data_IF_648204677784
#
_entry.id   IF_648204677784
#
_cell.length_a   1.000
_cell.length_b   1.000
_cell.length_c   1.000
_cell.angle_alpha   90.00
_cell.angle_beta   90.00
_cell.angle_gamma   90.00
#
_symmetry.space_group_name_H-M   'P 1'
#
loop_
_entity.id
_entity.type
_entity.pdbx_description
1 polymer ?
#
# COMPACT_ATOMS: atom_id res chain seq x y z
N UNK A 1 -54.84 52.12 -13.23
CA UNK A 1 -53.10 52.13 -13.10
C UNK A 1 -53.07 51.84 -11.86
N UNK A 2 -52.67 50.59 -11.09
CA UNK A 2 -51.10 49.61 -11.84
C UNK A 2 -51.46 47.93 -11.41
N UNK A 3 -50.57 47.43 -12.31
CA UNK A 3 -50.54 46.30 -11.81
C UNK A 3 -49.13 46.00 -11.26
N UNK A 4 -48.73 45.58 -10.11
CA UNK A 4 -47.84 44.85 -9.25
C UNK A 4 -47.78 43.66 -9.47
N UNK A 5 -46.83 42.84 -10.29
CA UNK A 5 -46.95 41.42 -10.96
C UNK A 5 -45.61 41.57 -10.10
N UNK A 6 -45.01 41.08 -9.02
CA UNK A 6 -43.95 39.49 -8.44
C UNK A 6 -43.32 39.13 -7.30
N UNK A 7 -43.84 37.46 -7.15
CA UNK A 7 -42.43 37.51 -6.40
C UNK A 7 -42.12 35.66 -6.99
N UNK A 8 -41.23 36.04 -8.19
CA UNK A 8 -40.96 34.69 -8.83
C UNK A 8 -39.21 34.26 -8.90
N UNK A 9 -38.77 35.82 -8.20
CA UNK A 9 -37.20 35.78 -8.52
C UNK A 9 -36.41 35.29 -7.61
N UNK A 10 -36.40 34.87 -6.52
CA UNK A 10 -35.68 33.84 -5.47
C UNK A 10 -35.81 32.43 -5.60
N UNK A 11 -37.19 31.92 -5.80
CA UNK A 11 -36.97 30.19 -5.93
C UNK A 11 -36.28 29.88 -7.30
N UNK A 12 -35.93 30.29 -7.69
CA UNK A 12 -34.81 29.59 -9.22
C UNK A 12 -33.63 29.70 -8.76
N UNK A 13 -33.20 31.03 -7.59
CA UNK A 13 -31.58 30.12 -7.11
C UNK A 13 -30.97 29.54 -6.41
N UNK A 14 -32.29 29.05 -5.74
CA UNK A 14 -31.82 27.41 -4.79
C UNK A 14 -31.76 26.30 -5.77
N UNK A 15 -32.73 26.14 -6.72
CA UNK A 15 -32.60 24.85 -7.34
C UNK A 15 -31.47 24.96 -8.36
N UNK A 16 -30.68 25.81 -8.60
CA UNK A 16 -29.38 25.44 -9.59
C UNK A 16 -28.08 25.66 -8.92
N UNK A 17 -28.12 25.39 -7.43
CA UNK A 17 -26.82 25.34 -6.61
C UNK A 17 -27.18 24.11 -6.04
N UNK A 18 -27.88 23.03 -6.31
CA UNK A 18 -28.41 21.64 -6.00
C UNK A 18 -27.63 20.75 -7.14
N UNK A 19 -27.34 21.72 -8.44
CA UNK A 19 -27.10 20.59 -9.41
C UNK A 19 -25.29 20.61 -9.39
N UNK A 20 -24.88 18.96 -8.36
CA UNK A 20 -23.84 17.97 -9.19
C UNK A 20 -22.56 18.71 -8.47
N UNK A 21 -22.17 19.20 -7.59
CA UNK A 21 -20.89 18.32 -7.13
C UNK A 21 -21.30 16.72 -6.96
N UNK A 22 -21.63 16.09 -7.69
CA UNK A 22 -21.53 14.45 -7.35
C UNK A 22 -20.02 14.91 -7.54
N UNK A 23 -19.15 14.49 -6.27
CA UNK A 23 -17.99 13.96 -6.20
C UNK A 23 -18.34 12.53 -6.27
N UNK A 24 -17.56 11.93 -7.73
CA UNK A 24 -17.84 10.31 -7.92
C UNK A 24 -16.67 10.17 -6.58
N UNK A 25 -17.78 9.70 -5.53
CA UNK A 25 -16.70 8.59 -4.39
C UNK A 25 -16.84 7.35 -4.95
N UNK A 26 -16.02 7.57 -5.87
CA UNK A 26 -15.53 6.18 -6.89
C UNK A 26 -14.69 5.38 -5.64
N UNK A 27 -15.28 4.37 -5.26
CA UNK A 27 -14.68 3.44 -4.13
C UNK A 27 -13.73 2.87 -4.79
N UNK A 28 -12.28 3.26 -4.42
CA UNK A 28 -11.14 2.34 -4.89
C UNK A 28 -11.67 1.15 -4.44
N UNK A 29 -11.19 0.13 -5.98
CA UNK A 29 -10.94 -1.08 -5.49
C UNK A 29 -10.04 -1.66 -4.51
N UNK A 30 -10.09 -2.89 -4.04
CA UNK A 30 -8.48 -3.17 -3.25
C UNK A 30 -7.73 -3.39 -4.31
N UNK A 31 -8.17 -3.86 -4.92
CA UNK A 31 -6.94 -3.41 -6.40
C UNK A 31 -5.81 -2.76 -6.30
N UNK A 32 -6.86 -1.47 -6.77
CA UNK A 32 -6.28 -0.35 -7.05
C UNK A 32 -5.56 0.86 -6.20
N UNK A 33 -5.96 0.43 -4.65
CA UNK A 33 -5.64 1.02 -3.42
C UNK A 33 -4.48 -0.05 -3.52
N UNK A 34 -4.09 -1.05 -3.10
CA UNK A 34 -2.88 -1.73 -2.95
C UNK A 34 -1.72 -1.44 -4.17
N UNK A 35 -0.67 -1.30 -3.45
CA UNK A 35 0.59 -0.79 -3.41
C UNK A 35 1.64 -2.25 -2.76
N UNK A 36 2.97 -2.49 -3.29
CA UNK A 36 3.38 -3.20 -2.28
C UNK A 36 5.31 -2.85 -3.07
N UNK A 37 5.93 -3.26 -2.29
CA UNK A 37 7.52 -3.26 -2.70
C UNK A 37 8.46 -3.72 -2.14
N UNK A 38 9.33 -3.78 -1.85
CA UNK A 38 10.97 -4.44 -1.03
C UNK A 38 12.23 -3.11 -1.76
N UNK A 39 12.80 -3.17 -0.91
CA UNK A 39 14.35 -2.12 -1.31
C UNK A 39 15.83 -3.58 -0.37
N UNK A 40 16.79 -2.96 -0.56
CA UNK A 40 17.94 -3.97 -0.19
C UNK A 40 18.87 -3.02 0.11
N UNK A 41 19.05 -2.45 1.45
CA UNK A 41 19.65 -1.35 1.69
C UNK A 41 21.49 -2.24 2.59
N UNK A 42 22.66 -1.13 2.20
CA UNK A 42 23.38 -1.94 3.02
C UNK A 42 23.35 -1.27 4.60
N UNK A 43 24.07 -2.11 5.46
CA UNK A 43 23.94 -2.02 6.66
C UNK A 43 25.08 -1.72 7.75
N UNK A 44 26.33 -2.25 7.60
CA UNK A 44 26.88 -2.18 8.27
C UNK A 44 28.67 -3.13 6.90
N UNK A 45 30.12 -2.57 6.74
CA UNK A 45 30.92 -3.58 6.47
C UNK A 45 32.09 -3.75 7.16
N UNK A 46 32.55 -5.01 7.35
CA UNK A 46 32.98 -5.57 8.23
C UNK A 46 34.36 -6.21 7.48
N UNK A 47 35.71 -6.32 7.51
CA UNK A 47 37.14 -6.54 6.71
C UNK A 47 36.73 -8.34 6.59
N UNK A 48 36.24 -8.71 7.54
CA UNK A 48 36.54 -10.01 7.55
C UNK A 48 35.56 -10.81 7.27
N UNK A 49 34.24 -10.21 7.62
CA UNK A 49 32.60 -10.83 7.04
C UNK A 49 32.08 -10.54 5.83
N UNK A 50 32.37 -9.46 5.09
CA UNK A 50 31.77 -8.63 3.89
C UNK A 50 31.15 -7.66 4.17
N UNK A 51 30.04 -7.37 3.38
CA UNK A 51 28.91 -6.35 3.80
C UNK A 51 27.52 -7.00 4.41
N UNK A 52 27.24 -6.15 5.92
CA UNK A 52 26.14 -6.63 5.82
C UNK A 52 24.85 -6.06 4.93
N UNK A 53 23.42 -6.41 4.25
CA UNK A 53 22.62 -6.10 3.98
C UNK A 53 21.41 -6.44 4.97
N UNK A 54 20.29 -5.81 4.52
CA UNK A 54 18.91 -5.63 4.80
C UNK A 54 17.78 -5.61 3.66
N UNK A 55 16.99 -6.42 3.52
CA UNK A 55 16.17 -6.63 2.48
C UNK A 55 14.93 -6.38 3.62
N UNK A 56 14.51 -5.27 2.81
CA UNK A 56 12.75 -4.83 4.06
C UNK A 56 11.63 -4.82 2.77
N UNK A 57 10.72 -5.72 3.13
CA UNK A 57 9.47 -5.75 1.93
C UNK A 57 7.92 -5.05 2.97
N UNK A 58 7.33 -4.01 1.65
CA UNK A 58 6.11 -3.56 2.77
C UNK A 58 5.05 -3.99 1.78
N UNK A 59 3.56 -3.61 2.23
CA UNK A 59 2.50 -3.61 1.55
C UNK A 59 1.44 -2.93 2.33
N UNK A 60 0.72 -1.85 1.61
CA UNK A 60 -0.20 -1.02 2.00
C UNK A 60 -1.22 -1.05 0.85
N UNK A 61 -1.99 -0.38 1.39
CA UNK A 61 -3.29 -0.10 1.43
C UNK A 61 -3.82 1.69 1.49
N UNK A 62 -4.28 2.15 0.26
CA UNK A 62 -4.27 3.79 0.66
C UNK A 62 -6.10 3.84 -0.45
N UNK A 63 -6.81 4.85 0.60
CA UNK A 63 -8.07 4.98 0.05
C UNK A 63 -8.94 3.73 -0.48
N UNK A 64 -9.43 2.86 0.55
CA UNK A 64 -9.97 1.65 0.74
C UNK A 64 -10.34 1.20 1.77
N UNK A 65 -12.31 1.59 2.57
CA UNK A 65 -12.85 1.87 3.37
C UNK A 65 -13.57 0.39 4.11
N UNK A 66 -13.39 -0.70 3.43
CA UNK A 66 -13.91 -1.80 3.57
C UNK A 66 -13.22 -2.38 4.59
N UNK A 67 -13.43 -3.65 5.63
CA UNK A 67 -12.91 -4.40 5.84
C UNK A 67 -11.60 -5.15 4.94
N UNK A 68 -10.56 -5.44 4.92
CA UNK A 68 -9.42 -6.11 4.48
C UNK A 68 -7.80 -6.19 5.34
N UNK A 69 -7.26 -7.29 4.65
CA UNK A 69 -5.77 -6.98 4.89
C UNK A 69 -4.85 -6.94 4.13
N UNK A 70 -3.30 -6.39 4.39
CA UNK A 70 -2.28 -6.54 3.81
C UNK A 70 -1.16 -7.39 4.47
N UNK A 71 -0.41 -8.12 3.58
CA UNK A 71 0.71 -8.89 4.20
C UNK A 71 2.21 -8.52 2.88
N UNK A 72 3.03 -8.65 3.82
CA UNK A 72 4.36 -8.50 3.43
C UNK A 72 5.43 -9.16 3.74
N UNK A 73 6.34 -10.43 2.70
CA UNK A 73 6.71 -11.11 3.60
C UNK A 73 8.17 -11.06 2.24
N UNK A 74 9.50 -12.14 2.87
CA UNK A 74 10.58 -12.26 2.31
C UNK A 74 10.27 -13.82 2.22
N UNK A 75 10.33 -14.29 0.71
CA UNK A 75 10.95 -15.80 0.75
C UNK A 75 9.53 -16.50 0.60
N UNK A 76 9.43 -17.68 0.67
CA UNK A 76 8.12 -18.54 0.79
C UNK A 76 8.16 -18.28 -1.08
N UNK A 77 6.64 -18.22 -1.43
CA UNK A 77 6.12 -18.55 -2.85
C UNK A 77 5.14 -17.21 -2.90
N UNK A 78 4.62 -16.89 -4.35
CA UNK A 78 3.78 -16.49 -4.81
C UNK A 78 2.05 -16.25 -3.96
N UNK A 79 2.04 -17.84 -3.17
CA UNK A 79 0.97 -18.25 -2.69
C UNK A 79 0.91 -18.48 -1.30
N UNK A 80 2.25 -18.83 -0.85
CA UNK A 80 1.92 -18.40 0.80
C UNK A 80 2.74 -18.11 1.21
N UNK A 81 3.05 -17.39 2.65
CA UNK A 81 4.30 -17.46 3.40
C UNK A 81 4.91 -18.31 3.95
N UNK A 82 4.46 -19.34 3.81
CA UNK A 82 5.30 -20.72 4.55
C UNK A 82 6.77 -20.78 4.16
N UNK A 83 7.45 -20.75 5.41
CA UNK A 83 9.10 -20.48 5.30
C UNK A 83 9.52 -19.25 4.28
N UNK A 84 8.61 -17.94 4.73
CA UNK A 84 9.73 -17.25 4.51
C UNK A 84 10.24 -16.56 5.79
N UNK A 85 11.14 -16.41 5.38
CA UNK A 85 12.64 -15.77 6.13
C UNK A 85 12.12 -14.18 6.96
N UNK A 86 11.12 -13.84 6.82
CA UNK A 86 10.59 -12.83 7.55
C UNK A 86 8.86 -12.63 6.88
N UNK A 87 8.10 -12.78 7.98
CA UNK A 87 6.87 -12.43 7.50
C UNK A 87 6.48 -10.94 8.81
N UNK A 88 5.43 -9.83 8.46
CA UNK A 88 4.32 -9.18 8.69
C UNK A 88 3.58 -9.59 9.41
N UNK A 89 2.89 -10.80 9.03
CA UNK A 89 1.40 -11.50 9.39
C UNK A 89 0.35 -10.56 8.62
N UNK A 90 -1.22 -10.98 8.50
CA UNK A 90 -1.90 -10.21 7.95
C UNK A 90 -2.32 -8.99 8.42
N UNK A 91 -2.10 -7.91 8.58
CA UNK A 91 -2.86 -6.54 9.24
C UNK A 91 -4.11 -6.11 8.72
N UNK A 92 -5.43 -6.80 9.57
CA UNK A 92 -6.10 -6.22 9.22
C UNK A 92 -6.72 -4.59 9.37
N UNK A 93 -7.66 -4.00 8.59
CA UNK A 93 -8.11 -2.54 8.80
C UNK A 93 -9.14 -2.47 8.14
N UNK A 94 -10.03 -1.36 8.02
CA UNK A 94 -11.13 -0.82 7.73
C UNK A 94 -10.76 0.54 6.93
N UNK A 95 -9.78 0.96 6.91
CA UNK A 95 -8.65 1.89 6.31
C UNK A 95 -7.45 1.24 5.60
N UNK A 96 -6.95 2.56 5.48
CA UNK A 96 -4.99 2.46 5.65
C UNK A 96 -4.64 1.74 6.14
N UNK A 97 -3.56 0.80 5.87
CA UNK A 97 -2.90 -0.30 6.33
C UNK A 97 -1.37 -0.50 5.65
N UNK A 98 -0.78 -0.83 6.66
CA UNK A 98 0.90 -0.88 6.19
C UNK A 98 1.28 -2.05 7.03
N UNK A 99 2.37 -3.13 5.97
CA UNK A 99 2.54 -4.23 6.38
C UNK A 99 4.09 -3.99 6.38
N UNK A 100 5.01 -4.55 7.05
CA UNK A 100 6.13 -4.15 7.50
C UNK A 100 6.96 -5.59 7.41
N UNK A 101 8.19 -5.89 7.14
CA UNK A 101 9.13 -6.73 7.53
C UNK A 101 10.49 -6.47 7.05
N UNK A 102 11.55 -7.12 7.75
CA UNK A 102 13.21 -7.42 7.15
C UNK A 102 13.65 -8.11 7.25
N UNK A 103 14.86 -8.49 7.17
CA UNK A 103 16.32 -9.57 7.13
C UNK A 103 17.16 -8.93 6.96
N UNK A 104 18.05 -9.23 7.48
CA UNK A 104 19.66 -8.95 7.20
C UNK A 104 20.53 -10.17 7.23
N UNK A 105 21.40 -10.43 5.81
CA UNK A 105 22.50 -11.14 5.93
C UNK A 105 23.52 -10.39 5.51
N UNK A 106 24.71 -11.16 5.63
CA UNK A 106 26.05 -11.13 4.76
C UNK A 106 26.43 -11.41 4.10
N UNK A 107 27.14 -10.68 3.23
CA UNK A 107 27.63 -11.25 1.78
C UNK A 107 29.24 -11.69 1.83
N UNK A 108 29.55 -12.23 2.16
CA UNK A 108 31.09 -12.66 2.37
C UNK A 108 32.44 -13.05 1.39
N UNK A 109 31.54 -12.86 0.06
CA UNK A 109 32.43 -12.84 -1.16
C UNK A 109 31.75 -12.57 -2.03
N UNK A 110 31.59 -10.69 -2.90
CA UNK A 110 30.59 -10.27 -3.55
C UNK A 110 31.63 -10.41 -5.33
N UNK A 111 31.42 -12.24 -5.30
CA UNK A 111 31.71 -12.38 -7.29
C UNK A 111 29.89 -11.96 -8.11
N UNK A 112 28.96 -12.17 -7.68
CA UNK A 112 27.49 -12.25 -7.76
C UNK A 112 26.70 -11.15 -7.71
N UNK A 113 26.78 -10.00 -6.67
CA UNK A 113 26.32 -8.79 -5.91
C UNK A 113 25.14 -9.11 -5.25
N UNK A 114 23.99 -8.63 -5.17
CA UNK A 114 23.29 -8.55 -3.80
C UNK A 114 22.29 -9.04 -3.98
N UNK A 115 21.81 -9.52 -5.84
CA UNK A 115 20.75 -10.28 -6.20
C UNK A 115 20.62 -11.82 -5.74
N UNK A 116 21.70 -12.28 -5.19
CA UNK A 116 21.60 -14.14 -5.03
C UNK A 116 21.16 -13.88 -3.20
N UNK A 117 21.20 -13.04 -2.26
CA UNK A 117 21.88 -12.66 -0.99
C UNK A 117 20.12 -13.27 -0.41
N UNK A 118 19.10 -12.95 -0.98
CA UNK A 118 17.86 -12.82 -0.60
C UNK A 118 16.78 -13.48 -1.53
N UNK A 119 15.61 -14.01 -0.98
CA UNK A 119 14.83 -14.93 -1.54
C UNK A 119 13.90 -13.87 -1.93
N UNK A 120 13.03 -13.85 -2.74
CA UNK A 120 11.84 -13.31 -3.72
C UNK A 120 11.12 -12.38 -2.56
N UNK A 121 10.66 -10.85 -2.91
CA UNK A 121 9.67 -10.45 -1.74
C UNK A 121 8.57 -10.28 -1.93
N UNK A 122 7.36 -10.53 -1.26
CA UNK A 122 5.81 -10.97 -2.01
C UNK A 122 4.96 -9.75 -0.66
N UNK A 123 4.09 -9.30 -1.46
CA UNK A 123 2.48 -8.00 -0.63
C UNK A 123 1.90 -8.89 -1.43
N UNK A 124 1.00 -9.24 -0.22
CA UNK A 124 -0.34 -9.81 -0.54
C UNK A 124 -1.61 -8.88 0.35
N UNK A 125 -2.79 -8.86 -0.04
CA UNK A 125 -4.38 -8.31 0.34
C UNK A 125 -5.23 -9.19 0.15
N UNK A 126 -6.11 -9.04 1.00
CA UNK A 126 -7.64 -9.86 0.82
C UNK A 126 -8.45 -9.27 2.01
N UNK A 127 -9.59 -10.27 2.07
CA UNK A 127 -10.87 -9.66 2.99
C UNK A 127 -11.18 -10.96 3.37
#
# INVERSE_FOLDING_TARGET
>A
MEKLKKPISIFILCISLSLIIVVPTSAKSLADSFSAGSSVDGVATDTIKGTKYKKTAWAKTEGYKKKHYVRAYIGGTRNSAKDAWADSGRKWSKGDVKAKCSKTAWDYHSACGTIGLFPTAYGKYGK
#
